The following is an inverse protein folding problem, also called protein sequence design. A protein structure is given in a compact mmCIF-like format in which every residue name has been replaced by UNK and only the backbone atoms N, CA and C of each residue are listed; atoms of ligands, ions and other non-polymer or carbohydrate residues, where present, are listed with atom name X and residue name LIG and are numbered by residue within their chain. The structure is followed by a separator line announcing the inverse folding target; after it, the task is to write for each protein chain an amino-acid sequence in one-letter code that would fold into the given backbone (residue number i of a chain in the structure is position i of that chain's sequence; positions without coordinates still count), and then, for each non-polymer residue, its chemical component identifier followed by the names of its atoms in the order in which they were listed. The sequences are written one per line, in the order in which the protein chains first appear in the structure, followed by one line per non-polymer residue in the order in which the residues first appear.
data_IF_756469037874
#
_entry.id   IF_756469037874
#
_cell.length_a   1.000
_cell.length_b   1.000
_cell.length_c   1.000
_cell.angle_alpha   90.00
_cell.angle_beta   90.00
_cell.angle_gamma   90.00
#
_symmetry.space_group_name_H-M   'P 1'
#
loop_
_entity.id
_entity.type
_entity.pdbx_description
1 polymer ?
#
# COMPACT_ATOMS: atom_id res chain seq x y z
N UNK A 1 13.93 -15.18 65.09
CA UNK A 1 12.86 -16.86 65.00
C UNK A 1 12.62 -17.46 63.88
N UNK A 2 12.38 -18.40 64.06
CA UNK A 2 12.04 -19.15 62.55
C UNK A 2 10.77 -18.40 61.80
N UNK A 3 10.14 -17.67 61.85
CA UNK A 3 9.06 -17.04 61.64
C UNK A 3 9.70 -15.44 60.83
N UNK A 4 10.99 -15.07 61.63
CA UNK A 4 11.53 -14.00 60.93
C UNK A 4 12.08 -14.31 59.86
N UNK A 5 12.63 -15.64 60.07
CA UNK A 5 13.47 -15.67 58.96
C UNK A 5 12.60 -16.32 57.50
N UNK A 6 11.15 -17.00 57.72
CA UNK A 6 10.48 -16.87 56.71
C UNK A 6 9.81 -15.87 56.13
N UNK A 7 9.41 -14.47 57.40
CA UNK A 7 9.21 -13.11 56.55
C UNK A 7 10.57 -12.63 55.69
N UNK A 8 11.67 -12.98 56.24
CA UNK A 8 12.46 -12.25 55.47
C UNK A 8 12.78 -12.78 53.94
N UNK A 9 12.70 -14.13 53.60
CA UNK A 9 12.85 -14.82 52.57
C UNK A 9 11.67 -14.60 51.79
N UNK A 10 9.65 -14.53 52.34
CA UNK A 10 9.03 -13.88 52.03
C UNK A 10 9.33 -12.37 50.92
N UNK A 11 9.78 -11.48 52.05
CA UNK A 11 9.97 -10.19 51.32
C UNK A 11 11.08 -9.91 50.32
N UNK A 12 12.13 -10.99 50.77
CA UNK A 12 13.24 -11.41 49.44
C UNK A 12 12.68 -11.56 48.06
N UNK A 13 11.92 -12.51 48.32
CA UNK A 13 11.07 -13.40 46.74
C UNK A 13 9.99 -12.28 46.10
N UNK A 14 9.32 -11.07 47.12
CA UNK A 14 8.05 -10.06 46.71
C UNK A 14 9.49 -9.19 46.29
N UNK A 15 10.61 -8.61 46.43
CA UNK A 15 11.39 -7.76 45.86
C UNK A 15 11.83 -8.06 44.40
N UNK A 16 12.34 -9.38 44.55
CA UNK A 16 12.98 -9.79 43.35
C UNK A 16 11.53 -9.84 42.57
N UNK A 17 10.03 -10.20 42.71
CA UNK A 17 8.97 -9.81 41.57
C UNK A 17 8.47 -8.77 41.72
N UNK A 18 9.41 -8.15 42.47
CA UNK A 18 8.85 -6.32 42.07
C UNK A 18 9.71 -5.61 40.59
N UNK A 19 11.55 -6.36 41.13
CA UNK A 19 12.14 -5.69 40.14
C UNK A 19 11.58 -6.60 38.55
N UNK A 20 11.45 -7.55 38.92
CA UNK A 20 11.33 -8.29 37.50
C UNK A 20 9.90 -7.69 36.74
N UNK A 21 9.04 -7.74 37.68
CA UNK A 21 7.38 -6.73 36.93
C UNK A 21 7.87 -5.31 36.09
N UNK A 22 8.90 -4.84 37.17
CA UNK A 22 9.06 -3.27 36.76
C UNK A 22 9.72 -3.36 35.36
N UNK A 23 10.81 -4.42 35.05
CA UNK A 23 11.77 -4.88 33.70
C UNK A 23 10.61 -5.62 33.37
N UNK A 24 9.91 -6.26 32.58
CA UNK A 24 9.37 -6.51 32.04
C UNK A 24 7.83 -5.44 31.85
N UNK A 25 7.36 -4.97 32.36
CA UNK A 25 6.57 -3.23 32.20
C UNK A 25 7.32 -2.39 31.25
N UNK A 26 8.35 -1.89 31.53
CA UNK A 26 9.99 -1.24 30.75
C UNK A 26 9.67 -1.99 29.05
N UNK A 27 10.07 -3.61 28.97
CA UNK A 27 10.35 -3.93 27.94
C UNK A 27 9.46 -3.74 27.05
N UNK A 28 7.86 -3.93 27.69
CA UNK A 28 6.58 -3.82 27.57
C UNK A 28 6.33 -3.01 26.40
N UNK A 29 6.57 -1.60 27.45
CA UNK A 29 6.56 0.05 27.07
C UNK A 29 7.15 -0.01 25.97
N UNK A 30 8.57 0.03 25.84
CA UNK A 30 9.32 0.32 24.41
C UNK A 30 8.89 -0.52 23.41
N UNK A 31 8.41 -1.40 23.55
CA UNK A 31 8.05 -2.54 22.45
C UNK A 31 6.86 -2.19 21.70
N UNK A 32 5.49 -1.41 22.59
CA UNK A 32 4.51 -0.62 21.92
C UNK A 32 4.72 0.48 21.35
N UNK A 33 6.08 0.78 21.95
CA UNK A 33 6.34 2.53 21.31
C UNK A 33 6.83 2.03 20.02
N UNK A 34 7.96 1.13 19.81
CA UNK A 34 8.19 0.19 18.47
C UNK A 34 7.44 0.25 17.73
N UNK A 35 6.09 -0.33 18.06
CA UNK A 35 4.54 -0.89 17.16
C UNK A 35 4.17 0.45 16.90
N UNK A 36 4.35 1.20 17.67
CA UNK A 36 3.27 2.67 17.63
C UNK A 36 4.39 3.83 16.27
N UNK A 37 5.65 3.73 16.62
CA UNK A 37 6.40 4.35 15.21
C UNK A 37 6.76 3.66 14.30
N UNK A 38 6.20 2.35 14.33
CA UNK A 38 5.91 1.63 12.61
C UNK A 38 4.58 1.59 12.23
N UNK A 39 3.62 2.05 13.16
CA UNK A 39 2.49 2.10 12.36
C UNK A 39 2.27 4.03 12.27
N UNK A 40 2.63 4.33 12.67
CA UNK A 40 3.10 6.05 12.11
C UNK A 40 3.10 6.01 10.71
N UNK A 41 4.56 5.24 10.33
CA UNK A 41 5.01 4.71 9.18
C UNK A 41 3.91 4.81 8.06
N UNK A 42 3.45 3.74 8.64
CA UNK A 42 2.54 3.05 7.58
C UNK A 42 1.54 3.72 7.25
N UNK A 43 0.63 4.60 7.87
CA UNK A 43 0.19 6.04 7.36
C UNK A 43 0.65 6.73 7.03
N UNK A 44 1.85 7.02 6.73
CA UNK A 44 2.71 7.74 6.11
C UNK A 44 2.65 7.26 4.70
N UNK A 45 3.19 5.77 4.62
CA UNK A 45 3.36 5.57 3.23
C UNK A 45 2.24 5.06 2.66
N UNK A 46 0.70 4.78 3.07
CA UNK A 46 -0.29 4.30 2.72
C UNK A 46 -0.67 5.68 1.86
N UNK A 47 -0.67 6.88 2.72
CA UNK A 47 -0.92 8.01 1.71
C UNK A 47 -0.11 8.47 0.78
N UNK A 48 1.30 7.88 1.09
CA UNK A 48 2.06 8.44 0.12
C UNK A 48 1.36 7.35 -1.55
N UNK A 49 1.31 5.78 -0.86
CA UNK A 49 0.74 5.10 -2.30
C UNK A 49 -0.46 5.22 -3.03
N UNK A 50 -1.64 6.37 -2.00
CA UNK A 50 -2.72 6.51 -2.56
C UNK A 50 -2.15 7.85 -3.77
N UNK A 51 -1.45 8.86 -3.45
CA UNK A 51 -1.06 10.13 -3.95
C UNK A 51 -0.54 9.25 -5.64
N UNK A 52 0.45 8.00 -5.60
CA UNK A 52 1.12 7.99 -6.30
C UNK A 52 -0.33 6.75 -7.26
N UNK A 53 -1.04 5.84 -6.74
CA UNK A 53 -2.18 5.57 -7.41
C UNK A 53 -3.16 7.00 -8.38
N UNK A 54 -3.21 7.79 -7.84
CA UNK A 54 -3.66 8.85 -8.46
C UNK A 54 -3.39 9.36 -9.57
N UNK A 55 -1.73 9.39 -9.41
CA UNK A 55 -0.70 10.21 -9.98
C UNK A 55 -0.68 9.35 -11.74
N UNK A 56 -1.10 7.51 -11.31
CA UNK A 56 -1.42 6.71 -12.33
C UNK A 56 -2.24 6.58 -12.94
N UNK A 57 -3.44 7.10 -12.36
CA UNK A 57 -4.78 7.14 -12.99
C UNK A 57 -4.72 8.62 -13.92
N UNK A 58 -4.30 9.14 -13.80
CA UNK A 58 -3.94 10.75 -14.46
C UNK A 58 -2.95 10.22 -15.42
N UNK A 59 -1.82 9.55 -15.33
CA UNK A 59 -1.64 9.11 -16.62
C UNK A 59 -1.49 8.25 -17.73
N UNK A 60 -2.79 7.38 -16.99
CA UNK A 60 -3.29 6.00 -17.61
C UNK A 60 -4.39 6.95 -18.50
N UNK A 61 -5.20 7.74 -18.28
CA UNK A 61 -6.02 8.48 -18.68
C UNK A 61 -5.57 9.29 -20.10
N UNK A 62 -4.48 10.22 -19.54
CA UNK A 62 -3.66 10.54 -20.91
C UNK A 62 -3.29 9.76 -21.74
N UNK A 63 -2.64 9.05 -21.62
CA UNK A 63 -2.20 7.46 -22.66
C UNK A 63 -3.44 7.07 -22.96
N UNK A 64 -4.31 7.24 -22.58
CA UNK A 64 -5.92 6.59 -23.23
C UNK A 64 -6.33 7.39 -24.25
N UNK A 65 -6.03 8.81 -24.17
CA UNK A 65 -6.57 9.87 -25.33
C UNK A 65 -6.06 9.76 -26.17
N UNK A 66 -4.48 9.98 -25.90
CA UNK A 66 -3.20 9.65 -27.04
C UNK A 66 -3.53 8.25 -28.37
N UNK A 67 -4.27 7.54 -27.31
CA UNK A 67 -4.22 5.58 -28.43
C UNK A 67 -5.75 6.15 -29.14
N UNK A 68 -6.45 6.89 -28.56
CA UNK A 68 -7.72 7.44 -29.19
C UNK A 68 -7.63 8.09 -30.52
N UNK A 69 -6.73 8.82 -30.17
CA UNK A 69 -6.31 10.08 -31.47
C UNK A 69 -5.93 8.96 -32.66
N UNK A 70 -4.72 7.96 -31.75
CA UNK A 70 -3.43 7.40 -32.83
C UNK A 70 -4.64 6.37 -33.51
N UNK A 71 -5.87 5.56 -32.94
CA UNK A 71 -6.95 5.24 -33.65
C UNK A 71 -7.83 5.86 -34.64
N UNK A 72 -8.40 7.07 -34.53
CA UNK A 72 -9.26 7.88 -34.94
C UNK A 72 -7.71 7.97 -36.52
N UNK A 73 -6.68 8.60 -36.38
CA UNK A 73 -5.84 8.45 -37.46
C UNK A 73 -5.89 7.02 -38.41
N UNK A 74 -5.78 6.12 -37.61
CA UNK A 74 -5.77 4.97 -38.55
C UNK A 74 -7.36 4.63 -39.05
N UNK A 75 -8.34 4.89 -38.41
CA UNK A 75 -9.60 4.85 -39.25
C UNK A 75 -9.10 5.54 -40.47
N UNK A 76 -9.01 6.81 -40.38
CA UNK A 76 -9.06 7.93 -41.45
C UNK A 76 -7.94 7.45 -42.30
N UNK A 77 -6.48 6.74 -41.94
CA UNK A 77 -5.64 6.35 -42.83
C UNK A 77 -6.06 5.51 -43.86
N UNK A 78 -7.03 4.18 -43.43
CA UNK A 78 -7.77 3.05 -43.63
C UNK A 78 -8.75 3.70 -44.59
N UNK A 79 -9.77 4.55 -44.55
CA UNK A 79 -10.83 5.44 -45.48
C UNK A 79 -10.40 5.86 -46.85
N UNK A 80 -8.97 6.83 -45.96
CA UNK A 80 -8.30 7.36 -47.19
C UNK A 80 -7.58 6.32 -48.27
N UNK A 81 -6.91 5.15 -47.99
CA UNK A 81 -6.22 4.65 -48.74
C UNK A 81 -7.70 3.24 -49.68
N UNK A 82 -8.49 3.27 -49.08
CA UNK A 82 -9.71 2.47 -49.82
C UNK A 82 -10.23 2.78 -50.66
N UNK A 83 -10.25 4.48 -50.47
CA UNK A 83 -10.44 5.71 -51.56
C UNK A 83 -9.25 5.73 -52.66
N UNK A 84 -8.02 5.59 -51.80
CA UNK A 84 -6.99 5.64 -53.16
C UNK A 84 -7.29 4.01 -54.05
N UNK A 85 -7.35 2.66 -53.77
CA UNK A 85 -7.71 1.88 -54.28
C UNK A 85 -8.89 1.48 -55.28
N UNK A 86 -9.41 2.89 -55.03
CA UNK A 86 -10.93 2.87 -55.58
C UNK A 86 -10.37 3.23 -57.18
N UNK A 87 -9.77 4.32 -56.88
CA UNK A 87 -9.23 5.26 -57.94
C UNK A 87 -8.27 4.80 -58.66
N UNK A 88 -7.84 4.11 -58.32
CA UNK A 88 -6.43 2.89 -58.93
C UNK A 88 -6.68 1.37 -59.68
N UNK A 89 -8.02 1.39 -58.88
CA UNK A 89 -9.20 0.85 -60.26
C UNK A 89 -9.50 1.13 -61.10
N UNK A 90 -10.13 2.88 -60.92
CA UNK A 90 -10.43 3.08 -62.25
C UNK A 90 -9.51 3.75 -63.24
N UNK A 91 -8.01 3.77 -63.02
CA UNK A 91 -7.36 3.99 -63.63
C UNK A 91 -6.70 3.11 -64.78
N UNK A 92 -7.30 1.92 -64.36
CA UNK A 92 -6.63 0.84 -65.01
C UNK A 92 -5.47 0.22 -64.74
N UNK A 93 -5.04 -0.12 -65.91
CA UNK A 93 -3.45 -0.36 -66.21
C UNK A 93 -2.74 0.49 -65.83
N UNK A 94 -2.93 1.81 -65.46
CA UNK A 94 -2.10 2.88 -64.89
C UNK A 94 -2.06 3.24 -63.59
N UNK A 95 -3.11 1.99 -62.93
CA UNK A 95 -3.03 2.34 -61.43
C UNK A 95 -2.51 1.29 -60.67
N UNK A 96 -2.11 0.33 -61.47
CA UNK A 96 -1.77 -1.36 -61.07
C UNK A 96 -0.57 -0.92 -59.90
N UNK A 97 0.42 0.42 -60.07
CA UNK A 97 1.24 0.52 -59.24
C UNK A 97 0.79 0.98 -57.67
N UNK A 98 -0.35 1.69 -58.11
CA UNK A 98 -1.08 2.74 -56.95
C UNK A 98 -1.85 1.37 -56.01
N UNK A 99 -2.59 0.58 -56.91
CA UNK A 99 -3.30 -0.35 -55.95
C UNK A 99 -2.42 -1.22 -54.92
N UNK A 100 -1.18 -1.21 -55.32
CA UNK A 100 -0.71 -1.98 -54.15
C UNK A 100 0.04 -1.10 -53.28
N UNK A 101 0.37 -0.07 -53.80
CA UNK A 101 0.89 0.66 -52.48
C UNK A 101 -0.26 0.94 -51.38
N UNK A 102 -1.44 1.10 -51.68
CA UNK A 102 -2.94 1.49 -51.09
C UNK A 102 -3.40 0.48 -50.54
N UNK A 103 -3.23 -0.64 -50.82
CA UNK A 103 -3.68 -2.33 -50.29
C UNK A 103 -2.21 -2.55 -48.81
N UNK A 104 -1.24 -1.86 -49.17
CA UNK A 104 -0.22 -1.77 -48.00
C UNK A 104 -0.30 -1.03 -46.99
N UNK A 105 -0.50 0.45 -47.67
CA UNK A 105 -1.64 1.43 -46.46
C UNK A 105 -2.56 0.98 -45.83
N UNK A 106 -3.41 0.25 -46.30
CA UNK A 106 -4.95 -0.43 -45.79
C UNK A 106 -4.42 -1.11 -44.61
N UNK A 107 -3.02 -1.79 -44.99
CA UNK A 107 -3.11 -3.21 -44.26
C UNK A 107 -2.24 -2.97 -43.08
N UNK A 108 -1.24 -1.61 -43.47
CA UNK A 108 -0.48 -1.38 -42.05
C UNK A 108 -1.73 -0.25 -41.02
N UNK A 109 -2.44 0.02 -41.68
CA UNK A 109 -4.07 0.75 -40.94
C UNK A 109 -4.53 -0.29 -40.04
N UNK A 110 -4.84 -1.26 -40.60
CA UNK A 110 -5.98 -2.21 -39.91
C UNK A 110 -4.74 -2.96 -38.52
N UNK A 111 -3.74 -3.24 -39.30
CA UNK A 111 -2.03 -2.96 -37.93
C UNK A 111 -2.43 -2.28 -36.61
N UNK A 112 -2.14 -1.00 -36.79
CA UNK A 112 -2.11 0.28 -35.82
C UNK A 112 -3.52 0.10 -35.28
N UNK A 113 -4.80 0.04 -35.89
CA UNK A 113 -5.92 -0.12 -35.16
C UNK A 113 -5.83 -1.57 -33.87
N UNK A 114 -5.31 -2.49 -34.49
CA UNK A 114 -5.23 -3.73 -33.69
C UNK A 114 -4.41 -3.49 -32.56
N UNK A 115 -3.11 -2.77 -32.79
CA UNK A 115 -2.21 -2.59 -31.73
C UNK A 115 -3.00 -1.29 -30.30
N UNK A 116 -3.63 -0.49 -31.18
CA UNK A 116 -4.53 0.69 -30.13
C UNK A 116 -5.36 -0.09 -29.72
N UNK A 117 -6.19 -0.80 -29.93
CA UNK A 117 -7.39 -1.76 -29.14
C UNK A 117 -6.20 -2.78 -28.25
N UNK A 118 -5.22 -3.32 -28.20
CA UNK A 118 -4.56 -4.08 -27.16
C UNK A 118 -4.21 -3.19 -26.08
N UNK A 119 -3.56 -1.94 -26.53
CA UNK A 119 -3.09 -0.95 -25.87
C UNK A 119 -4.00 -0.96 -24.71
N UNK A 120 -5.67 -0.64 -25.42
CA UNK A 120 -6.63 0.03 -24.35
C UNK A 120 -6.90 -0.86 -23.29
N UNK A 121 -6.48 -2.44 -23.88
CA UNK A 121 -7.36 -3.34 -22.87
C UNK A 121 -5.99 -3.29 -21.83
N UNK A 122 -4.52 -3.06 -21.95
CA UNK A 122 -3.80 -3.23 -20.77
C UNK A 122 -3.81 -1.76 -20.23
N UNK A 123 -4.18 -0.94 -20.63
CA UNK A 123 -4.35 0.68 -19.77
C UNK A 123 -5.68 0.24 -19.30
N UNK A 124 -6.87 -0.16 -19.55
CA UNK A 124 -8.16 -0.45 -18.61
C UNK A 124 -7.68 -1.77 -17.50
N UNK A 125 -6.70 -2.75 -17.49
CA UNK A 125 -6.08 -3.49 -16.70
C UNK A 125 -5.28 -3.00 -15.16
N UNK A 126 -4.54 -1.82 -16.35
CA UNK A 126 -3.47 -1.07 -15.01
C UNK A 126 -4.94 -0.38 -14.45
N UNK A 127 -5.76 0.32 -14.95
CA UNK A 127 -6.68 1.47 -13.99
C UNK A 127 -7.63 0.49 -13.35
N UNK A 128 -8.40 -1.02 -13.40
CA UNK A 128 -8.79 -2.01 -12.30
C UNK A 128 -7.47 -2.13 -11.32
N UNK A 129 -6.70 -2.10 -11.93
CA UNK A 129 -5.37 -2.81 -10.92
C UNK A 129 -4.90 -1.59 -9.63
N UNK A 130 -4.92 -0.58 -10.32
CA UNK A 130 -4.71 1.10 -9.69
C UNK A 130 -6.24 0.94 -8.60
N UNK A 131 -7.16 0.82 -9.23
CA UNK A 131 -8.34 1.33 -8.16
C UNK A 131 -8.81 0.08 -6.99
N UNK A 132 -7.79 -1.15 -7.03
CA UNK A 132 -7.84 -2.18 -6.19
C UNK A 132 -7.27 -1.69 -5.05
N UNK A 133 -5.51 -1.81 -5.67
CA UNK A 133 -4.49 -0.59 -4.61
C UNK A 133 -5.12 0.33 -4.07
N UNK A 134 -5.75 1.18 -4.29
CA UNK A 134 -6.55 2.52 -3.45
C UNK A 134 -7.03 1.43 -2.51
N UNK A 135 -8.46 0.77 -2.76
CA UNK A 135 -8.87 0.25 -1.64
C UNK A 135 -8.44 -0.56 -0.90
N UNK A 136 -7.40 -1.73 -1.00
CA UNK A 136 -6.29 -2.14 -0.18
C UNK A 136 -5.73 -1.20 0.13
N UNK A 137 -5.19 0.20 0.02
CA UNK A 137 -4.78 1.31 1.11
C UNK A 137 -5.69 1.75 2.34
N UNK A 138 -7.05 2.06 2.05
CA UNK A 138 -7.87 1.92 2.61
C UNK A 138 -7.69 1.41 3.33
N UNK A 139 -8.16 -0.21 3.60
CA UNK A 139 -8.32 -1.16 4.04
C UNK A 139 -6.97 -1.09 5.42
N UNK A 140 -5.86 -0.99 4.48
CA UNK A 140 -4.56 -1.01 5.17
C UNK A 140 -4.68 0.06 6.39
N UNK A 141 -4.89 1.37 5.94
CA UNK A 141 -5.09 2.32 6.82
C UNK A 141 -5.94 2.09 8.28
N UNK A 142 -7.17 1.66 8.03
CA UNK A 142 -7.94 1.63 8.72
C UNK A 142 -7.64 -0.04 10.19
N UNK A 143 -6.50 -0.67 9.60
CA UNK A 143 -6.03 -1.21 10.31
C UNK A 143 -5.32 -1.04 10.96
N UNK A 144 -4.02 -0.12 10.40
CA UNK A 144 -3.59 0.79 11.36
C UNK A 144 -3.74 1.26 12.23
N UNK A 145 -4.73 2.37 12.44
CA UNK A 145 -5.51 3.36 13.05
C UNK A 145 -6.20 2.00 14.43
N UNK A 146 -6.43 0.98 13.42
CA UNK A 146 -7.45 -0.13 15.29
C UNK A 146 -5.73 -0.95 15.86
N UNK A 147 -5.05 -0.89 15.14
CA UNK A 147 -3.41 -0.96 15.52
C UNK A 147 -3.41 -0.35 16.25
N UNK A 148 -3.10 0.82 16.02
CA UNK A 148 -2.65 1.99 16.92
C UNK A 148 -3.52 2.26 18.66
N UNK A 149 -4.79 1.95 18.22
CA UNK A 149 -5.46 2.11 19.28
C UNK A 149 -5.41 0.86 20.08
N UNK A 150 -5.41 -0.27 19.93
CA UNK A 150 -4.78 -1.51 20.73
C UNK A 150 -3.31 -1.09 21.45
N UNK A 151 -2.37 -0.47 20.57
CA UNK A 151 -0.84 -0.71 21.34
C UNK A 151 -0.95 0.49 22.04
N UNK A 152 -2.16 1.66 22.11
CA UNK A 152 -2.19 2.69 23.43
C UNK A 152 -2.79 2.16 24.19
N UNK A 153 -4.19 1.19 24.24
CA UNK A 153 -4.03 0.37 25.42
C UNK A 153 -3.33 -0.73 26.40
N UNK A 154 -1.95 -0.94 25.48
CA UNK A 154 -0.91 -2.31 26.06
C UNK A 154 -0.33 -1.09 26.75
N UNK A 155 0.22 -0.24 26.22
CA UNK A 155 0.79 0.90 26.93
C UNK A 155 0.27 1.31 27.90
N UNK A 156 -1.16 1.39 28.48
CA UNK A 156 -1.86 1.80 29.20
C UNK A 156 -1.56 0.53 30.86
N UNK A 157 -1.41 -0.98 29.96
CA UNK A 157 -1.95 -1.77 30.69
C UNK A 157 -0.45 -2.00 31.30
N UNK A 158 0.72 -1.91 30.79
CA UNK A 158 2.03 -1.90 31.18
C UNK A 158 2.93 -0.62 32.09
N UNK A 159 2.09 0.54 31.96
CA UNK A 159 2.03 1.66 32.89
C UNK A 159 1.52 1.68 34.02
N UNK A 160 0.50 0.51 34.18
CA UNK A 160 -0.22 0.15 35.40
C UNK A 160 0.79 -1.19 35.78
N UNK A 161 1.61 -1.70 35.40
CA UNK A 161 2.09 -2.66 36.00
C UNK A 161 3.46 -2.06 36.40
N UNK A 162 4.03 -1.63 35.52
CA UNK A 162 4.93 -0.59 36.29
C UNK A 162 4.95 -0.22 37.65
N UNK A 163 3.64 0.98 37.59
CA UNK A 163 3.27 1.54 38.87
C UNK A 163 3.06 0.86 40.60
N UNK A 164 2.25 -0.67 39.83
CA UNK A 164 2.41 -1.43 40.45
C UNK A 164 3.45 -2.11 41.57
N UNK A 165 4.31 -2.45 40.43
CA UNK A 165 5.48 -2.64 40.57
C UNK A 165 6.40 -2.01 41.42
N UNK A 166 6.80 -0.86 41.40
CA UNK A 166 6.66 0.40 42.30
C UNK A 166 6.16 0.54 43.73
N UNK A 167 4.85 0.19 43.97
CA UNK A 167 4.44 0.14 45.04
C UNK A 167 5.04 -1.01 45.58
N UNK A 168 5.20 -2.34 45.16
CA UNK A 168 5.50 -3.45 45.88
C UNK A 168 6.86 -3.47 46.40
N UNK A 169 7.90 -2.61 44.93
CA UNK A 169 8.94 -2.36 45.70
C UNK A 169 9.38 -1.37 47.54
N UNK A 170 8.27 -0.56 47.41
CA UNK A 170 8.21 0.34 48.09
C UNK A 170 7.33 -0.45 49.63
N UNK A 171 6.37 -0.49 49.64
CA UNK A 171 6.24 -1.92 50.10
C UNK A 171 7.01 -2.66 51.11
N UNK A 172 7.85 -3.91 50.62
CA UNK A 172 9.22 -4.45 51.11
C UNK A 172 9.71 -3.44 51.51
N UNK A 173 10.55 -2.46 51.06
CA UNK A 173 11.33 -1.77 51.83
C UNK A 173 10.94 -1.38 52.87
N UNK A 174 10.06 -0.47 52.99
CA UNK A 174 9.55 -0.01 54.52
C UNK A 174 9.38 -1.09 55.02
N UNK A 175 8.84 -2.37 55.26
CA UNK A 175 8.03 -3.92 55.99
C UNK A 175 10.12 -4.48 56.21
N UNK A 176 11.06 -4.20 55.59
CA UNK A 176 12.21 -4.62 55.87
C UNK A 176 13.17 -3.76 56.66
N UNK A 177 12.85 -2.50 56.74
CA UNK A 177 13.16 -1.60 57.46
C UNK A 177 12.76 -1.23 59.34
N UNK A 178 11.53 -2.22 58.82
CA UNK A 178 10.33 -1.78 60.94
C UNK A 178 10.63 -3.22 61.32
N UNK A 179 11.73 -4.66 61.11
CA UNK A 179 11.76 -5.82 61.35
C UNK A 179 13.39 -5.59 61.82
#
# INVERSE_FOLDING_TARGET
GQRELETKRALSVLQDMAINLSQRATEGITCAEEVSGGAEKLVVDAATNTALVDQLVVQTDQIDKVVGTIREISSQTKLLSLNASIEAARAGDQGLGFAVVANEVRTLASKVDNATHEIQTQLKTISETASRLSLSNNDTTEIVISSQASTQQVLSEFQGVGVAASELENYVRVTSEAN
#
